data_IF_883930904454
#
_entry.id   IF_883930904454
#
_cell.length_a   1.000
_cell.length_b   1.000
_cell.length_c   1.000
_cell.angle_alpha   90.00
_cell.angle_beta   90.00
_cell.angle_gamma   90.00
#
_symmetry.space_group_name_H-M   'P 1'
#
loop_
_entity.id
_entity.type
_entity.pdbx_description
1 polymer ?
#
# COMPACT_ATOMS: atom_id res chain seq x y z
N UNK A 1 4.99 27.37 -9.60
CA UNK A 1 5.52 26.95 -10.77
C UNK A 1 4.21 25.47 -11.01
N UNK A 2 4.14 24.35 -11.54
CA UNK A 2 2.98 23.63 -11.55
C UNK A 2 3.70 22.23 -11.61
N UNK A 3 3.80 21.48 -10.77
CA UNK A 3 4.23 19.94 -10.60
C UNK A 3 3.08 18.95 -10.59
N UNK A 4 3.58 18.02 -11.49
CA UNK A 4 2.72 16.63 -11.77
C UNK A 4 3.13 15.61 -10.87
N UNK A 5 2.28 15.02 -10.21
CA UNK A 5 2.02 13.91 -9.50
C UNK A 5 1.77 12.67 -9.78
N UNK A 6 2.28 11.68 -10.33
CA UNK A 6 1.98 10.47 -10.48
C UNK A 6 1.26 9.45 -9.90
N UNK A 7 0.24 8.88 -9.95
CA UNK A 7 -0.28 8.11 -8.98
C UNK A 7 -1.01 6.54 -9.60
N UNK A 8 -0.81 5.21 -9.24
CA UNK A 8 -1.66 4.67 -9.57
C UNK A 8 -3.15 4.74 -9.67
N UNK A 9 -4.14 4.08 -10.63
CA UNK A 9 -5.39 4.42 -10.16
C UNK A 9 -6.40 3.51 -9.45
N UNK A 10 -5.81 3.02 -8.75
CA UNK A 10 -6.47 2.31 -7.66
C UNK A 10 -6.76 3.25 -6.49
N UNK A 11 -8.24 3.16 -5.83
CA UNK A 11 -8.91 3.98 -4.99
C UNK A 11 -7.99 4.10 -3.75
N UNK A 12 -7.21 3.69 -3.04
CA UNK A 12 -6.34 3.77 -2.25
C UNK A 12 -4.92 4.41 -3.13
N UNK A 13 -4.72 4.10 -3.58
CA UNK A 13 -3.28 5.57 -4.46
C UNK A 13 -3.87 6.54 -4.69
N UNK A 14 -5.10 6.81 -5.44
CA UNK A 14 -5.23 7.88 -5.57
C UNK A 14 -6.04 8.61 -4.14
N UNK A 15 -6.27 8.15 -3.09
CA UNK A 15 -6.50 8.69 -1.78
C UNK A 15 -4.80 8.80 -0.84
N UNK A 16 -3.74 8.04 -1.63
CA UNK A 16 -2.77 8.56 -0.69
C UNK A 16 -2.10 9.54 -1.81
N UNK A 17 -2.09 9.56 -2.72
CA UNK A 17 -1.62 10.77 -4.01
C UNK A 17 -2.49 12.24 -3.59
N UNK A 18 -3.87 12.29 -3.46
CA UNK A 18 -4.78 13.53 -2.64
C UNK A 18 -4.12 13.99 -1.31
N UNK A 19 -3.74 13.24 -0.61
CA UNK A 19 -3.27 13.90 0.52
C UNK A 19 -2.02 14.43 0.80
N UNK A 20 -1.64 13.83 -0.12
CA UNK A 20 0.16 14.41 -0.34
C UNK A 20 0.14 15.72 -1.57
N UNK A 21 -0.94 15.81 -2.36
CA UNK A 21 -1.42 17.01 -3.53
C UNK A 21 -2.02 18.03 -2.08
N UNK A 22 -2.80 18.04 -1.14
CA UNK A 22 -3.53 18.62 -0.22
C UNK A 22 -2.72 19.46 0.61
N UNK A 23 -1.60 18.31 1.57
CA UNK A 23 -0.58 18.96 1.86
C UNK A 23 0.47 20.05 1.24
N UNK A 24 0.61 19.41 0.56
CA UNK A 24 1.46 20.42 -0.81
C UNK A 24 1.12 22.03 -1.17
N UNK A 25 -0.24 21.70 -1.14
CA UNK A 25 -1.06 23.01 -1.92
C UNK A 25 -1.09 23.89 -0.74
N UNK A 26 -1.21 23.33 0.79
CA UNK A 26 -1.69 24.15 1.24
C UNK A 26 -0.51 24.99 2.12
N UNK A 27 0.80 24.06 2.36
CA UNK A 27 1.67 24.57 2.55
C UNK A 27 2.80 25.90 1.55
N UNK A 28 2.38 25.79 -0.07
CA UNK A 28 2.70 26.04 -1.28
C UNK A 28 1.79 26.81 -2.21
N UNK A 29 1.13 27.67 -1.91
CA UNK A 29 -0.46 28.07 -2.24
C UNK A 29 0.43 28.29 -3.63
N UNK A 30 1.52 29.14 -3.77
CA UNK A 30 2.40 29.63 -5.19
C UNK A 30 2.73 28.72 -6.33
N UNK A 31 2.20 27.68 -5.52
CA UNK A 31 2.48 26.29 -6.88
C UNK A 31 0.92 25.93 -7.05
N UNK A 32 0.94 25.03 -8.35
CA UNK A 32 -0.29 24.04 -8.45
C UNK A 32 0.19 22.67 -8.75
N UNK A 33 -0.44 21.89 -7.84
CA UNK A 33 -0.08 20.12 -7.66
C UNK A 33 -1.58 19.61 -8.82
N UNK A 34 -0.58 19.03 -9.74
CA UNK A 34 -1.97 17.91 -10.43
C UNK A 34 -1.57 16.60 -10.25
N UNK A 35 -2.82 15.61 -10.29
CA UNK A 35 -2.75 14.73 -10.05
C UNK A 35 -2.81 13.89 -11.66
N UNK A 36 -1.35 13.33 -12.12
CA UNK A 36 -1.69 12.09 -13.23
C UNK A 36 -1.98 10.94 -13.21
N UNK A 37 -2.81 10.09 -13.37
CA UNK A 37 -3.10 8.57 -12.70
C UNK A 37 -2.29 7.66 -14.25
N UNK A 38 -1.02 6.75 -13.59
CA UNK A 38 -0.86 5.86 -14.80
C UNK A 38 -1.08 4.53 -14.85
N UNK A 39 -1.63 4.13 -15.50
CA UNK A 39 -1.62 2.44 -15.26
C UNK A 39 -0.36 1.34 -15.62
N UNK A 40 -0.03 0.73 -14.80
CA UNK A 40 1.16 -0.08 -13.93
C UNK A 40 0.73 -1.32 -15.00
N UNK A 41 1.76 -2.13 -15.12
CA UNK A 41 1.68 -3.18 -15.69
C UNK A 41 1.03 -4.78 -14.35
N UNK A 42 0.86 -4.12 -13.43
CA UNK A 42 0.24 -5.10 -12.59
C UNK A 42 -0.99 -4.23 -12.17
N UNK A 43 -1.43 -3.59 -12.54
CA UNK A 43 -2.30 -3.30 -12.36
C UNK A 43 -3.57 -3.78 -13.25
N UNK A 44 -3.36 -4.04 -14.86
CA UNK A 44 -3.33 -5.01 -16.25
C UNK A 44 -3.32 -6.36 -15.55
N UNK A 45 -2.16 -7.26 -14.88
CA UNK A 45 -2.52 -8.61 -14.80
C UNK A 45 -2.73 -9.02 -13.17
N UNK A 46 -4.31 -9.28 -13.55
CA UNK A 46 -4.90 -9.72 -11.95
C UNK A 46 -5.11 -11.43 -11.88
N UNK A 47 -4.89 -11.78 -12.74
CA UNK A 47 -5.21 -13.32 -13.14
C UNK A 47 -3.87 -14.03 -12.85
N UNK A 48 -2.86 -13.45 -12.70
CA UNK A 48 -1.71 -14.79 -12.11
C UNK A 48 -1.56 -14.24 -10.67
N UNK A 49 -0.50 -14.96 -9.44
CA UNK A 49 0.25 -15.01 -8.62
C UNK A 49 0.75 -13.98 -8.58
N UNK A 50 1.18 -13.16 -7.77
CA UNK A 50 2.15 -12.21 -7.88
C UNK A 50 3.82 -12.77 -8.02
N UNK A 51 3.84 -13.64 -7.27
CA UNK A 51 5.46 -14.42 -7.36
C UNK A 51 5.24 -15.68 -8.49
N UNK A 52 4.64 -15.29 -9.32
CA UNK A 52 4.85 -16.55 -10.93
C UNK A 52 4.52 -15.34 -11.87
N UNK A 53 4.56 -13.70 -11.68
CA UNK A 53 4.63 -13.21 -12.80
C UNK A 53 5.95 -12.26 -13.08
N UNK A 54 6.99 -12.66 -12.02
CA UNK A 54 8.46 -11.90 -12.03
C UNK A 54 8.64 -10.63 -12.56
N UNK A 55 9.80 -10.30 -11.91
CA UNK A 55 9.87 -8.68 -11.71
C UNK A 55 9.86 -7.86 -10.87
N UNK A 56 11.03 -7.64 -10.58
CA UNK A 56 11.04 -6.32 -9.19
C UNK A 56 9.94 -4.97 -10.13
N UNK A 57 8.90 -4.42 -9.20
CA UNK A 57 8.39 -3.09 -9.46
C UNK A 57 7.47 -2.79 -10.08
N UNK A 58 6.71 -4.19 -10.81
CA UNK A 58 5.45 -4.58 -11.14
C UNK A 58 4.25 -3.24 -10.95
N UNK A 59 4.43 -2.54 -9.91
CA UNK A 59 3.16 -1.16 -9.59
C UNK A 59 4.09 -0.20 -9.97
N UNK A 60 5.56 -0.09 -10.17
CA UNK A 60 6.24 1.57 -9.99
C UNK A 60 7.18 2.00 -11.23
N UNK A 61 7.42 0.55 -12.33
CA UNK A 61 8.25 0.84 -13.07
C UNK A 61 7.88 2.15 -13.98
N UNK A 62 6.41 2.33 -14.58
CA UNK A 62 5.67 3.08 -15.43
C UNK A 62 6.02 4.67 -14.68
N UNK A 63 5.90 4.61 -13.47
CA UNK A 63 5.98 5.89 -12.88
C UNK A 63 7.14 6.33 -12.67
N UNK A 64 8.43 5.15 -12.86
CA UNK A 64 9.14 5.84 -12.25
C UNK A 64 10.16 6.31 -14.01
N UNK A 65 9.50 5.88 -15.07
CA UNK A 65 10.12 5.99 -16.43
C UNK A 65 9.60 7.54 -16.39
N UNK A 66 8.53 7.80 -16.15
CA UNK A 66 7.75 9.35 -16.32
C UNK A 66 8.12 10.49 -15.50
N UNK A 67 8.83 10.00 -14.31
CA UNK A 67 9.81 10.77 -13.61
C UNK A 67 10.87 10.83 -13.87
N UNK A 68 11.52 10.29 -14.30
CA UNK A 68 13.16 9.92 -15.34
C UNK A 68 12.59 10.89 -16.51
N UNK A 69 12.04 11.08 -17.75
CA UNK A 69 11.83 11.45 -18.63
C UNK A 69 11.34 13.39 -18.39
N UNK A 70 10.83 12.78 -17.03
CA UNK A 70 10.09 14.64 -16.83
C UNK A 70 8.44 14.99 -17.18
N UNK A 71 8.16 13.70 -17.64
CA UNK A 71 6.89 13.80 -17.93
C UNK A 71 5.96 14.34 -16.97
N UNK A 72 6.23 13.79 -15.46
CA UNK A 72 5.55 14.06 -14.00
C UNK A 72 7.06 14.46 -13.25
N UNK A 73 6.68 15.08 -11.87
CA UNK A 73 7.62 15.61 -11.03
C UNK A 73 7.90 14.65 -9.64
N UNK A 74 7.10 14.00 -9.75
CA UNK A 74 6.86 12.71 -8.46
C UNK A 74 6.00 11.68 -8.80
N UNK A 75 6.47 11.05 -8.27
CA UNK A 75 5.14 9.57 -7.48
C UNK A 75 5.14 8.87 -6.02
N UNK A 76 3.76 8.88 -5.78
CA UNK A 76 3.10 8.72 -4.19
C UNK A 76 2.99 6.98 -4.79
N UNK A 77 3.64 6.23 -3.97
CA UNK A 77 4.07 4.44 -3.53
C UNK A 77 3.30 4.77 -2.23
N UNK A 78 3.04 3.19 -1.80
CA UNK A 78 3.01 2.60 -0.46
C UNK A 78 4.46 2.31 -0.27
N UNK A 79 5.27 2.31 0.50
CA UNK A 79 6.46 2.03 0.44
C UNK A 79 6.84 0.49 0.81
N UNK A 80 6.31 0.26 1.42
CA UNK A 80 6.48 -1.69 1.14
C UNK A 80 6.12 -2.10 -0.38
N UNK A 81 6.18 -1.34 -1.36
CA UNK A 81 5.95 -2.41 -2.21
C UNK A 81 7.10 -1.81 -3.36
N UNK A 82 7.71 -0.78 -2.58
CA UNK A 82 8.98 0.08 -3.48
C UNK A 82 10.06 -1.17 -3.21
N UNK A 83 11.11 -1.33 -4.02
CA UNK A 83 12.07 -2.25 -4.09
C UNK A 83 13.24 -0.98 -2.86
N UNK A 84 13.78 -1.57 -2.39
CA UNK A 84 14.82 -1.09 -1.27
C UNK A 84 15.56 -0.19 -1.89
N UNK A 85 16.14 -0.50 -3.32
CA UNK A 85 17.32 0.71 -3.39
C UNK A 85 16.16 1.51 -4.76
N UNK A 86 16.01 2.80 -4.88
CA UNK A 86 15.33 3.22 -5.87
C UNK A 86 15.97 3.15 -7.35
N UNK A 87 15.11 3.45 -8.38
CA UNK A 87 15.61 3.16 -9.72
C UNK A 87 16.85 4.24 -9.63
N UNK A 88 18.05 4.17 -10.81
CA UNK A 88 19.08 4.91 -10.79
C UNK A 88 18.81 6.83 -11.66
N UNK A 89 19.20 7.77 -10.97
CA UNK A 89 18.69 8.95 -11.02
C UNK A 89 17.91 9.35 -10.21
N UNK A 90 16.47 8.07 -9.62
CA UNK A 90 15.75 8.59 -8.55
C UNK A 90 16.11 8.38 -7.02
N UNK A 91 15.53 9.49 -6.34
CA UNK A 91 15.46 9.41 -4.82
C UNK A 91 14.15 8.96 -3.82
N UNK A 92 14.01 8.62 -2.75
CA UNK A 92 12.97 8.79 -1.47
C UNK A 92 13.47 9.76 -1.20
N UNK A 93 12.34 10.67 -1.05
CA UNK A 93 12.20 11.73 0.08
C UNK A 93 12.16 11.41 1.30
N UNK A 94 12.41 12.12 2.44
CA UNK A 94 12.14 11.62 4.08
C UNK A 94 10.99 11.12 4.30
N UNK A 95 10.49 10.17 4.99
CA UNK A 95 9.24 9.37 5.54
C UNK A 95 8.34 10.17 5.98
N UNK A 96 7.56 10.72 5.30
CA UNK A 96 5.89 11.17 6.31
C UNK A 96 5.67 10.49 7.23
N UNK A 97 4.66 11.06 8.81
CA UNK A 97 3.81 9.94 9.60
C UNK A 97 3.65 8.87 8.61
N UNK A 98 4.59 8.15 9.72
CA UNK A 98 3.58 6.35 9.16
C UNK A 98 1.89 6.40 9.68
N UNK A 99 1.55 5.61 8.87
CA UNK A 99 0.20 5.18 9.36
C UNK A 99 0.27 3.98 10.12
N UNK A 100 -0.66 3.02 11.00
CA UNK A 100 -0.50 2.19 11.70
C UNK A 100 0.13 1.12 10.74
N UNK A 101 1.07 0.22 11.21
CA UNK A 101 1.96 -0.85 10.46
C UNK A 101 1.16 -2.14 10.80
N UNK A 102 0.19 -2.05 11.88
CA UNK A 102 -0.26 -3.40 11.83
C UNK A 102 -1.13 -3.81 11.25
N UNK A 103 -1.33 -5.89 10.87
CA UNK A 103 -1.94 -6.39 10.18
C UNK A 103 -3.23 -6.58 10.87
N UNK A 104 -4.44 -6.66 9.63
CA UNK A 104 -5.83 -6.42 10.91
C UNK A 104 -6.40 -8.22 10.31
N UNK A 105 -7.12 -8.60 10.59
CA UNK A 105 -7.83 -9.21 10.19
C UNK A 105 -9.67 -8.64 9.72
N UNK A 106 -9.90 -9.19 9.10
CA UNK A 106 -12.08 -8.86 8.48
C UNK A 106 -12.64 -10.27 8.66
N UNK A 107 -13.09 -10.59 9.64
CA UNK A 107 -13.66 -11.56 9.87
C UNK A 107 -15.17 -11.87 9.66
N UNK A 108 -15.91 -12.81 9.22
CA UNK A 108 -17.07 -12.42 8.55
C UNK A 108 -17.93 -12.97 9.71
N UNK A 109 -17.84 -14.01 10.63
CA UNK A 109 -18.52 -14.60 11.60
C UNK A 109 -17.71 -14.41 13.18
N UNK A 110 -16.99 -14.13 13.30
CA UNK A 110 -16.01 -13.93 14.32
C UNK A 110 -15.80 -12.89 14.59
N UNK A 111 -15.00 -12.15 15.74
CA UNK A 111 -14.64 -11.21 16.09
C UNK A 111 -12.73 -11.40 16.64
N UNK A 112 -12.53 -12.61 16.88
CA UNK A 112 -11.18 -12.99 17.03
C UNK A 112 -10.82 -13.62 16.09
N UNK A 113 -9.86 -14.50 16.34
CA UNK A 113 -9.07 -15.28 15.59
C UNK A 113 -9.22 -16.54 16.35
N UNK A 114 -9.25 -16.84 17.60
CA UNK A 114 -9.32 -17.63 18.32
C UNK A 114 -10.58 -18.16 18.33
N UNK A 115 -11.87 -17.15 18.04
CA UNK A 115 -13.18 -17.87 17.82
C UNK A 115 -13.84 -18.50 16.27
N UNK A 116 -12.26 -18.45 15.83
CA UNK A 116 -12.51 -19.04 14.15
C UNK A 116 -13.40 -20.70 14.62
N UNK A 117 -13.92 -21.25 14.02
CA UNK A 117 -13.98 -22.68 13.53
C UNK A 117 -12.82 -23.39 13.07
N UNK A 118 -12.05 -24.85 13.90
CA UNK A 118 -11.49 -25.31 12.99
C UNK A 118 -11.25 -25.47 11.46
N UNK A 119 -10.36 -25.95 11.07
CA UNK A 119 -10.02 -25.47 9.69
C UNK A 119 -10.96 -24.26 8.56
N UNK A 120 -11.12 -23.60 9.47
CA UNK A 120 -11.25 -21.93 8.94
C UNK A 120 -10.19 -21.36 7.51
N UNK A 121 -11.32 -21.06 6.78
CA UNK A 121 -10.52 -20.82 5.38
C UNK A 121 -9.96 -18.57 5.58
N UNK A 122 -9.00 -18.36 5.73
CA UNK A 122 -8.33 -17.39 5.73
C UNK A 122 -7.66 -17.17 4.55
N UNK A 123 -8.08 -15.66 3.68
CA UNK A 123 -7.65 -15.57 2.24
C UNK A 123 -6.36 -14.46 2.55
N UNK A 124 -4.98 -14.58 2.01
CA UNK A 124 -4.12 -13.71 1.82
C UNK A 124 -3.08 -13.89 0.51
N UNK A 125 -2.51 -12.85 -0.06
CA UNK A 125 -1.87 -13.50 -0.84
C UNK A 125 -0.29 -13.00 -0.60
N UNK A 126 -0.37 -13.01 0.61
CA UNK A 126 1.15 -12.62 1.43
C UNK A 126 1.58 -13.96 2.13
N UNK A 127 2.71 -14.61 1.69
CA UNK A 127 3.47 -15.35 2.21
C UNK A 127 3.91 -15.46 4.00
N UNK A 128 4.07 -14.00 3.77
CA UNK A 128 4.54 -13.46 5.31
C UNK A 128 3.61 -13.66 6.20
N UNK A 129 2.67 -13.10 5.98
CA UNK A 129 0.91 -13.57 6.57
C UNK A 129 0.61 -14.91 6.57
N UNK A 130 0.58 -16.07 5.35
CA UNK A 130 0.07 -16.51 5.86
C UNK A 130 0.86 -17.74 6.78
N UNK A 131 2.52 -17.65 6.86
CA UNK A 131 3.41 -18.65 7.51
C UNK A 131 2.74 -17.74 9.08
N UNK A 132 2.59 -16.47 9.15
CA UNK A 132 2.42 -16.16 11.09
C UNK A 132 1.10 -16.52 11.35
N UNK A 133 0.18 -16.76 10.06
CA UNK A 133 -1.11 -17.23 10.80
C UNK A 133 -0.98 -19.04 10.58
N UNK A 134 -0.50 -19.69 10.32
CA UNK A 134 -0.48 -20.64 10.18
C UNK A 134 0.76 -21.55 11.57
N UNK A 135 1.64 -20.44 12.18
CA UNK A 135 2.25 -20.41 13.42
C UNK A 135 1.12 -20.55 14.63
N UNK A 136 0.61 -19.38 14.22
CA UNK A 136 -0.65 -19.22 15.35
C UNK A 136 -1.81 -20.01 15.30
N UNK A 137 -2.31 -20.56 14.42
CA UNK A 137 -3.74 -21.41 14.01
C UNK A 137 -3.06 -22.27 13.02
N UNK A 138 -2.36 -23.37 13.65
CA UNK A 138 -2.02 -24.39 12.13
C UNK A 138 -3.00 -25.34 11.91
N UNK A 139 -4.11 -25.36 12.28
CA UNK A 139 -5.58 -25.72 11.63
C UNK A 139 -5.82 -25.36 10.14
N UNK A 140 -5.75 -23.66 10.09
CA UNK A 140 -6.84 -22.78 9.12
C UNK A 140 -6.03 -23.24 7.70
N UNK A 141 -7.28 -22.96 6.88
CA UNK A 141 -6.79 -23.35 5.59
C UNK A 141 -6.46 -21.50 4.93
N UNK A 142 -5.21 -21.50 4.02
CA UNK A 142 -4.81 -20.04 3.19
C UNK A 142 -4.82 -20.71 2.48
N UNK A 143 -5.82 -19.65 1.77
CA UNK A 143 -5.91 -19.53 -0.03
C UNK A 143 -5.66 -18.38 -0.05
N UNK A 144 -5.28 -18.23 -1.62
CA UNK A 144 -4.92 -16.94 -2.29
C UNK A 144 -5.36 -16.01 -2.96
N UNK A 145 -5.99 -14.55 -2.16
CA UNK A 145 -6.51 -13.80 -2.63
C UNK A 145 -6.03 -12.42 -3.64
N UNK A 146 -6.29 -11.98 -4.87
CA UNK A 146 -5.69 -10.95 -5.26
C UNK A 146 -7.02 -9.66 -5.68
N UNK A 147 -6.53 -8.69 -5.96
CA UNK A 147 -7.39 -7.62 -6.05
C UNK A 147 -6.90 -6.54 -5.26
N UNK A 148 -7.43 -4.92 -5.28
CA UNK A 148 -7.51 -4.06 -4.09
C UNK A 148 -8.14 -4.48 -2.82
N UNK A 149 -8.44 -3.77 -1.98
CA UNK A 149 -9.06 -3.62 -1.06
C UNK A 149 -10.79 -4.06 -1.36
N UNK A 150 -11.44 -3.41 -1.73
CA UNK A 150 -12.82 -3.66 -1.82
C UNK A 150 -13.00 -4.64 -2.52
N UNK A 151 -12.11 -5.16 -3.99
CA UNK A 151 -12.18 -5.96 -4.44
C UNK A 151 -12.23 -7.71 -3.69
N UNK A 152 -11.39 -7.82 -2.76
CA UNK A 152 -11.01 -8.85 -1.91
C UNK A 152 -11.86 -9.14 -0.75
N UNK A 153 -12.61 -7.48 -0.46
CA UNK A 153 -13.93 -7.44 0.58
C UNK A 153 -15.10 -8.50 -0.14
N UNK A 154 -15.25 -7.75 -1.57
CA UNK A 154 -16.17 -8.11 -2.37
C UNK A 154 -16.03 -10.10 -2.40
N UNK A 155 -15.11 -10.32 -2.60
CA UNK A 155 -14.56 -11.96 -3.11
C UNK A 155 -14.42 -12.85 -1.44
N UNK A 156 -14.40 -11.99 -0.67
CA UNK A 156 -14.49 -12.56 0.99
C UNK A 156 -16.18 -13.05 0.93
N UNK A 157 -17.13 -12.24 0.72
CA UNK A 157 -18.46 -12.13 1.08
C UNK A 157 -18.25 -13.26 -0.38
N UNK A 158 -18.62 -13.17 -1.35
CA UNK A 158 -18.57 -14.05 -2.61
C UNK A 158 -18.14 -15.52 -2.47
N UNK A 159 -17.13 -15.50 -1.84
CA UNK A 159 -16.63 -17.13 -1.94
C UNK A 159 -16.96 -17.79 -0.58
N UNK A 160 -17.84 -16.67 0.22
CA UNK A 160 -17.93 -17.35 1.56
C UNK A 160 -16.76 -17.77 2.56
N UNK A 161 -15.87 -16.63 2.72
CA UNK A 161 -14.21 -17.27 3.42
C UNK A 161 -14.89 -16.56 4.62
N UNK A 162 -14.16 -17.55 5.72
CA UNK A 162 -14.18 -16.77 6.76
C UNK A 162 -13.46 -15.87 7.49
N UNK A 163 -12.53 -15.82 6.77
CA UNK A 163 -12.08 -13.87 6.38
C UNK A 163 -10.84 -14.06 5.92
N UNK A 164 -10.12 -12.20 5.89
CA UNK A 164 -8.89 -12.31 5.05
C UNK A 164 -8.00 -11.23 6.16
N UNK A 165 -7.05 -11.41 5.80
CA UNK A 165 -6.13 -10.51 6.32
C UNK A 165 -5.30 -8.96 5.48
N UNK A 166 -5.57 -7.95 6.09
CA UNK A 166 -5.15 -6.52 5.67
C UNK A 166 -4.29 -6.00 6.21
N UNK A 167 -3.51 -4.53 5.77
CA UNK A 167 -3.23 -3.91 6.39
C UNK A 167 -3.52 -2.80 7.02
N UNK A 168 -3.80 -2.32 8.42
CA UNK A 168 -4.54 -1.35 8.74
C UNK A 168 -4.54 0.25 8.25
N UNK A 169 -3.22 0.48 7.95
CA UNK A 169 -2.92 1.64 6.99
C UNK A 169 -4.27 1.92 6.08
N UNK A 170 -4.34 0.46 5.02
CA UNK A 170 -5.21 0.53 3.83
C UNK A 170 -6.50 1.14 3.91
N UNK A 171 -6.98 0.40 5.47
CA UNK A 171 -8.39 0.86 5.55
C UNK A 171 -8.73 1.95 5.91
N UNK A 172 -7.82 2.63 6.99
CA UNK A 172 -7.72 3.71 7.48
C UNK A 172 -7.87 4.65 6.48
N UNK A 173 -7.30 4.46 5.79
CA UNK A 173 -6.86 5.67 4.66
C UNK A 173 -8.20 5.38 3.82
N UNK A 174 -8.68 4.65 3.92
CA UNK A 174 -10.35 4.62 2.85
C UNK A 174 -11.16 4.84 3.26
N UNK A 175 -11.18 5.52 5.44
CA UNK A 175 -12.49 5.62 6.13
C UNK A 175 -13.25 4.29 6.20
N UNK A 176 -12.37 2.86 6.16
CA UNK A 176 -12.83 1.88 6.14
C UNK A 176 -12.47 0.53 7.80
N UNK A 177 -12.34 1.76 8.85
CA UNK A 177 -11.62 1.35 9.58
C UNK A 177 -12.90 0.07 11.08
N UNK A 178 -14.25 0.51 10.21
CA UNK A 178 -15.64 -0.52 10.63
C UNK A 178 -15.58 -1.63 10.45
N UNK A 179 -15.15 -1.77 9.10
CA UNK A 179 -14.78 -3.53 8.55
C UNK A 179 -14.03 -4.41 9.02
N UNK A 180 -13.15 -4.03 10.26
CA UNK A 180 -11.87 -4.50 11.51
C UNK A 180 -12.23 -5.40 12.15
N UNK A 181 -12.15 -6.68 12.50
CA UNK A 181 -12.74 -7.06 13.57
C UNK A 181 -11.11 -7.53 14.68
N UNK A 182 -10.27 -7.74 14.15
CA UNK A 182 -8.81 -7.43 14.90
C UNK A 182 -7.93 -6.96 14.44
N UNK A 183 -7.45 -6.06 15.38
CA UNK A 183 -5.60 -6.08 15.00
C UNK A 183 -5.01 -6.74 15.91
N UNK A 184 -3.49 -7.58 15.07
CA UNK A 184 -2.72 -8.30 14.90
C UNK A 184 -1.56 -7.52 16.14
N UNK A 185 -1.12 -7.70 17.03
CA UNK A 185 -0.07 -7.41 17.90
C UNK A 185 1.06 -8.20 17.10
N UNK A 186 2.07 -6.76 17.43
CA UNK A 186 3.17 -6.95 16.57
C UNK A 186 3.60 -8.04 17.06
N UNK A 187 3.78 -8.45 18.24
CA UNK A 187 4.28 -10.11 18.72
C UNK A 187 3.74 -11.33 17.81
N UNK A 188 2.47 -10.92 17.57
CA UNK A 188 2.00 -12.53 16.98
C UNK A 188 2.01 -12.12 15.19
N UNK A 189 2.39 -11.01 14.86
CA UNK A 189 2.39 -10.73 13.18
C UNK A 189 3.01 -9.49 12.91
N UNK A 190 4.17 -9.87 12.67
CA UNK A 190 5.40 -8.69 12.48
C UNK A 190 4.93 -8.29 10.77
N UNK A 191 4.67 -7.16 10.84
CA UNK A 191 4.08 -6.21 9.40
C UNK A 191 5.35 -6.28 8.61
N UNK A 192 4.81 -6.14 7.04
CA UNK A 192 5.73 -5.79 6.05
C UNK A 192 6.96 -4.83 6.42
N UNK A 193 8.17 -4.78 5.97
CA UNK A 193 9.21 -3.50 6.14
C UNK A 193 8.05 -2.36 5.30
N UNK A 194 8.20 -0.95 6.36
CA UNK A 194 8.09 0.11 5.52
C UNK A 194 6.34 -0.30 5.51
N UNK A 195 5.40 -0.76 5.96
CA UNK A 195 3.97 -0.72 5.88
C UNK A 195 3.66 0.16 6.91
N UNK A 196 2.82 0.98 6.04
CA UNK A 196 2.21 2.33 6.86
C UNK A 196 2.40 3.52 6.02
N UNK A 197 3.79 3.25 5.68
CA UNK A 197 4.73 4.81 5.50
C UNK A 197 4.11 4.61 4.18
N UNK A 198 4.46 6.17 3.10
CA UNK A 198 4.38 6.50 2.00
C UNK A 198 6.29 6.72 1.22
N UNK A 199 6.08 6.67 0.24
CA UNK A 199 6.95 6.64 -0.48
C UNK A 199 6.99 8.30 -1.48
N UNK A 200 7.67 8.91 -1.58
CA UNK A 200 7.42 10.22 -2.37
C UNK A 200 9.02 10.08 -3.40
N UNK A 201 8.65 9.50 -4.46
CA UNK A 201 9.71 9.22 -5.15
C UNK A 201 9.88 10.62 -6.34
N UNK A 202 10.96 11.05 -6.56
CA UNK A 202 11.91 11.99 -6.97
C UNK A 202 12.92 11.95 -7.85
N UNK A 203 12.90 12.91 -9.07
CA UNK A 203 14.01 13.04 -9.74
C UNK A 203 15.41 13.38 -8.67
N UNK A 204 16.47 12.92 -8.51
CA UNK A 204 17.52 13.11 -7.46
C UNK A 204 18.66 14.82 -7.81
N UNK A 205 17.65 15.54 -9.01
CA UNK A 205 18.34 16.55 -9.32
C UNK A 205 17.07 17.74 -9.07
N UNK A 206 16.37 17.03 -8.93
CA UNK A 206 15.13 17.89 -8.57
C UNK A 206 14.82 18.71 -6.80
N UNK A 207 16.28 19.16 -6.66
CA UNK A 207 16.40 19.72 -5.18
C UNK A 207 15.44 20.25 -4.40
N UNK A 208 14.70 21.49 -5.17
CA UNK A 208 13.99 22.15 -4.48
C UNK A 208 12.62 21.38 -4.03
N UNK A 209 12.34 20.13 -4.90
CA UNK A 209 10.95 19.68 -4.97
C UNK A 209 11.28 18.46 -3.62
N UNK A 210 12.30 17.89 -3.63
CA UNK A 210 12.97 16.96 -2.00
C UNK A 210 12.97 17.93 -1.19
N UNK A 211 13.48 19.14 -0.75
CA UNK A 211 13.72 20.19 0.39
C UNK A 211 11.88 20.50 0.97
N UNK A 212 10.94 20.83 -0.45
CA UNK A 212 9.96 20.69 -0.05
C UNK A 212 9.23 19.53 0.32
N UNK A 213 9.40 18.62 -0.07
CA UNK A 213 8.55 17.28 0.47
C UNK A 213 8.92 16.92 1.43
N UNK A 214 10.31 17.31 2.58
CA UNK A 214 11.17 17.04 3.95
C UNK A 214 10.59 17.76 4.26
N UNK A 215 9.84 19.10 4.69
CA UNK A 215 9.56 19.87 5.01
C UNK A 215 8.04 19.07 6.09
N UNK A 216 7.92 17.79 5.56
CA UNK A 216 6.62 17.35 6.14
C UNK A 216 7.21 15.84 6.96
N UNK A 217 8.08 15.95 7.15
CA UNK A 217 8.74 14.62 7.74
C UNK A 217 9.06 14.73 9.27
N UNK A 218 8.37 13.91 9.76
CA UNK A 218 8.77 14.02 11.10
C UNK A 218 9.86 13.69 11.85
N UNK A 219 10.57 15.16 12.28
CA UNK A 219 11.53 14.79 13.01
C UNK A 219 11.36 13.71 14.08
N UNK A 220 11.94 12.77 14.37
CA UNK A 220 11.86 12.02 15.74
C UNK A 220 12.56 12.35 16.64
#
# INVERSE_FOLDING_TARGET
MKYIIGSRGSRLALIQTKYVQEKLAKAYPEHTFEIQIIKTKGDKIQNKPLDKIGGKGLFVKEIEEKIISGEIHMGVHSMKDMPSTPAKGLVFTKVWKREDPRDVLILRTAKHLSELREGAVIATGSKRRAFQLLKLRPDLQIINIRGNVDTRLRKMEEQQLDGIVLAAAGLKRLGMEDVITQYLAPEDMISAPAQGALALEVREDQKELQKMLDVFCNSF
#
